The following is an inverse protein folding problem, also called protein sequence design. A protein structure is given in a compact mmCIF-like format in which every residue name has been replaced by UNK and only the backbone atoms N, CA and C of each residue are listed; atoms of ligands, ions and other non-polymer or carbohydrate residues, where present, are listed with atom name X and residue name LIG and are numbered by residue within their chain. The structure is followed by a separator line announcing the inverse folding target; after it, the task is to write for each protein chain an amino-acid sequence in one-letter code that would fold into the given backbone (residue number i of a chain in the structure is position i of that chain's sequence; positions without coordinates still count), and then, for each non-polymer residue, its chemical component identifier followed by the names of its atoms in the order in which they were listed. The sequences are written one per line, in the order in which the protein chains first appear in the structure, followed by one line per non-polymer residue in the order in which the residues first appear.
data_IF_702576319310
#
_entry.id   IF_702576319310
#
_cell.length_a   1.000
_cell.length_b   1.000
_cell.length_c   1.000
_cell.angle_alpha   90.00
_cell.angle_beta   90.00
_cell.angle_gamma   90.00
#
_symmetry.space_group_name_H-M   'P 1'
#
loop_
_entity.id
_entity.type
_entity.pdbx_description
1 polymer ?
#
# COMPACT_ATOMS: atom_id res chain seq x y z
N UNK A 1 -1.55 -16.85 -9.62
CA UNK A 1 -2.42 -15.87 -10.18
C UNK A 1 -1.51 -14.50 -9.78
N UNK A 2 -0.95 -14.21 -8.71
CA UNK A 2 -0.07 -13.10 -8.24
C UNK A 2 1.01 -12.83 -9.36
N UNK A 3 1.85 -14.25 -9.26
CA UNK A 3 2.97 -13.63 -9.72
C UNK A 3 3.12 -13.35 -11.43
N UNK A 4 2.08 -13.83 -12.25
CA UNK A 4 1.79 -13.38 -13.21
C UNK A 4 1.36 -11.74 -13.44
N UNK A 5 0.55 -11.54 -12.61
CA UNK A 5 -0.41 -9.98 -12.70
C UNK A 5 1.19 -9.10 -12.12
N UNK A 6 1.66 -9.35 -11.27
CA UNK A 6 3.37 -9.13 -11.05
C UNK A 6 4.13 -8.16 -12.39
N UNK A 7 4.11 -9.46 -13.40
CA UNK A 7 5.25 -9.01 -14.26
C UNK A 7 4.73 -8.06 -15.40
N UNK A 8 2.95 -7.53 -15.26
CA UNK A 8 2.60 -6.79 -16.13
C UNK A 8 3.30 -5.37 -16.37
N UNK A 9 3.77 -4.69 -16.91
CA UNK A 9 3.96 -3.44 -17.10
C UNK A 9 3.67 -2.48 -16.72
N UNK A 10 3.84 -1.72 -15.33
CA UNK A 10 3.22 -0.24 -14.62
C UNK A 10 2.60 -0.91 -13.53
N UNK A 11 2.23 -2.05 -13.06
CA UNK A 11 2.02 -2.80 -11.90
C UNK A 11 3.07 -2.37 -11.04
N UNK A 12 2.38 -1.85 -10.02
CA UNK A 12 3.20 -1.22 -8.19
C UNK A 12 2.81 -2.08 -7.27
N UNK A 13 1.81 -2.29 -6.74
CA UNK A 13 1.61 -3.32 -5.88
C UNK A 13 0.46 -3.77 -6.35
N UNK A 14 -0.03 -5.26 -5.64
CA UNK A 14 -1.09 -6.08 -5.77
C UNK A 14 -1.12 -6.66 -4.32
N UNK A 15 -2.54 -7.12 -4.35
CA UNK A 15 -3.12 -8.49 -3.33
C UNK A 15 -3.90 -8.93 -3.81
N UNK A 16 -3.91 -10.42 -3.39
CA UNK A 16 -5.22 -11.26 -3.29
C UNK A 16 -5.76 -12.03 -2.68
N UNK A 17 -6.91 -11.59 -2.46
CA UNK A 17 -7.84 -12.21 -1.31
C UNK A 17 -8.98 -13.61 -2.00
N UNK A 18 -8.64 -14.57 -1.08
CA UNK A 18 -9.87 -15.87 -1.88
C UNK A 18 -10.53 -15.98 -0.44
N UNK A 19 -11.90 -16.53 -1.16
CA UNK A 19 -13.17 -16.57 -0.42
C UNK A 19 -13.20 -18.30 -1.04
N UNK A 20 -12.33 -19.12 -0.23
CA UNK A 20 -12.75 -20.39 -0.36
C UNK A 20 -14.25 -21.52 0.11
N UNK A 21 -14.89 -20.33 1.46
CA UNK A 21 -15.89 -20.91 2.06
C UNK A 21 -17.06 -20.76 1.73
N UNK A 22 -18.47 -21.28 1.78
CA UNK A 22 -19.61 -21.01 1.72
C UNK A 22 -20.45 -19.69 1.71
N UNK A 23 -19.38 -19.28 2.52
CA UNK A 23 -20.43 -17.65 2.99
C UNK A 23 -19.35 -16.30 2.45
N UNK A 24 -19.82 -15.44 2.42
CA UNK A 24 -19.40 -13.90 2.17
C UNK A 24 -18.59 -13.64 3.49
N UNK A 25 -17.63 -13.29 3.36
CA UNK A 25 -16.39 -13.15 4.00
C UNK A 25 -16.36 -11.54 4.88
N UNK A 26 -15.36 -11.57 5.68
CA UNK A 26 -15.43 -9.98 6.35
C UNK A 26 -15.44 -8.61 5.64
N UNK A 27 -14.65 -9.51 4.46
CA UNK A 27 -14.18 -8.11 3.23
C UNK A 27 -15.77 -7.73 2.20
N UNK A 28 -16.40 -8.79 2.51
CA UNK A 28 -17.93 -8.55 1.58
C UNK A 28 -17.31 -9.50 0.40
N UNK A 29 -16.11 -10.16 0.42
CA UNK A 29 -16.24 -11.25 -1.26
C UNK A 29 -17.10 -12.65 -0.58
N UNK A 30 -17.66 -12.78 -1.57
CA UNK A 30 -18.74 -13.47 -2.38
C UNK A 30 -18.00 -15.31 -2.10
N UNK A 31 -18.57 -16.08 -1.67
CA UNK A 31 -18.12 -17.52 -1.56
C UNK A 31 -17.83 -18.24 -3.30
N UNK A 32 -17.05 -18.75 -2.66
CA UNK A 32 -15.95 -19.63 -4.20
C UNK A 32 -15.63 -18.36 -4.59
N UNK A 33 -15.05 -17.29 -4.09
CA UNK A 33 -14.59 -16.38 -5.33
C UNK A 33 -12.79 -16.02 -4.84
N UNK A 34 -12.14 -14.73 -6.26
CA UNK A 34 -11.08 -14.51 -5.96
C UNK A 34 -11.63 -13.14 -5.83
N UNK A 35 -10.73 -12.27 -4.96
CA UNK A 35 -10.79 -10.76 -5.16
C UNK A 35 -9.07 -10.24 -5.39
N UNK A 36 -9.18 -10.02 -6.66
CA UNK A 36 -7.53 -9.23 -7.17
C UNK A 36 -7.82 -7.35 -6.51
N UNK A 37 -6.86 -6.81 -5.76
CA UNK A 37 -6.79 -5.66 -6.04
C UNK A 37 -5.60 -5.02 -6.54
N UNK A 38 -5.07 -4.54 -7.68
CA UNK A 38 -3.85 -4.57 -8.19
C UNK A 38 -4.14 -2.93 -8.86
N UNK A 39 -2.63 -2.12 -8.31
CA UNK A 39 -2.20 -0.64 -8.61
C UNK A 39 -1.88 -0.81 -9.81
N UNK A 40 -1.64 -0.38 -10.59
CA UNK A 40 -1.29 0.80 -11.77
C UNK A 40 -1.44 -1.03 -12.95
N UNK A 41 -0.59 -0.65 -14.40
CA UNK A 41 -0.26 -1.41 -15.06
C UNK A 41 -2.24 -1.69 -16.02
N UNK A 42 -2.19 -2.11 -17.14
CA UNK A 42 -2.70 -1.69 -18.23
C UNK A 42 -4.84 -3.21 -17.75
N UNK A 43 -5.57 -2.27 -17.31
CA UNK A 43 -6.77 -3.00 -16.81
C UNK A 43 -7.34 -4.34 -17.81
N UNK A 44 -7.05 -4.20 -19.28
CA UNK A 44 -7.08 -5.40 -20.36
C UNK A 44 -6.77 -6.70 -20.05
N UNK A 45 -5.06 -6.45 -20.07
CA UNK A 45 -4.00 -7.19 -19.68
C UNK A 45 -4.19 -7.77 -18.21
N UNK A 46 -4.22 -7.14 -17.10
CA UNK A 46 -4.57 -7.63 -15.96
C UNK A 46 -6.18 -8.71 -16.00
N UNK A 47 -7.13 -8.52 -16.29
CA UNK A 47 -8.23 -9.14 -16.68
C UNK A 47 -8.02 -10.55 -17.51
N UNK A 48 -7.61 -9.99 -18.46
CA UNK A 48 -6.77 -11.35 -19.19
C UNK A 48 -5.89 -12.22 -18.54
N UNK A 49 -5.24 -12.32 -17.66
CA UNK A 49 -4.18 -12.75 -17.04
C UNK A 49 -5.14 -13.10 -15.74
N UNK A 50 -6.29 -12.82 -14.86
CA UNK A 50 -6.97 -13.07 -14.11
C UNK A 50 -7.53 -14.64 -15.25
N UNK A 51 -8.56 -14.06 -15.84
CA UNK A 51 -9.41 -14.95 -16.90
C UNK A 51 -8.27 -16.61 -17.60
N UNK A 52 -7.45 -15.84 -17.71
CA UNK A 52 -6.22 -17.40 -18.29
C UNK A 52 -5.48 -18.17 -16.62
N UNK A 53 -5.62 -16.97 -15.31
CA UNK A 53 -4.77 -18.37 -14.49
C UNK A 53 -5.73 -18.46 -13.47
N UNK A 54 -7.07 -17.71 -13.63
CA UNK A 54 -8.17 -18.41 -12.67
C UNK A 54 -8.60 -19.88 -13.10
N UNK A 55 -8.92 -20.57 -11.56
CA UNK A 55 -9.52 -21.72 -12.51
C UNK A 55 -11.00 -22.27 -12.63
N UNK A 56 -11.79 -22.66 -13.82
CA UNK A 56 -13.06 -23.25 -13.69
C UNK A 56 -13.69 -23.24 -12.76
N UNK A 57 -15.28 -22.25 -12.84
CA UNK A 57 -15.95 -22.73 -11.22
C UNK A 57 -15.94 -21.59 -10.75
N UNK A 58 -14.48 -20.67 -10.43
CA UNK A 58 -14.03 -19.66 -9.38
C UNK A 58 -14.36 -18.47 -9.93
N UNK A 59 -15.19 -17.75 -9.13
CA UNK A 59 -16.00 -16.22 -9.43
C UNK A 59 -14.68 -15.13 -9.40
N UNK A 60 -14.65 -14.18 -9.63
CA UNK A 60 -13.91 -12.73 -9.53
C UNK A 60 -14.73 -12.26 -9.17
N UNK A 61 -14.40 -11.15 -7.73
CA UNK A 61 -14.93 -10.15 -7.20
C UNK A 61 -14.29 -8.57 -7.41
N UNK A 62 -14.49 -7.94 -7.18
CA UNK A 62 -14.07 -6.18 -7.47
C UNK A 62 -15.18 -5.41 -8.46
N UNK A 63 -14.34 -3.92 -8.51
CA UNK A 63 -15.34 -2.56 -8.72
C UNK A 63 -15.25 -2.51 -10.42
N UNK A 64 -14.54 -3.08 -11.45
CA UNK A 64 -13.80 -3.05 -12.19
C UNK A 64 -14.37 -3.93 -12.90
N UNK A 65 -15.08 -4.07 -13.78
CA UNK A 65 -15.71 -5.31 -14.85
C UNK A 65 -14.98 -5.19 -16.30
N UNK A 66 -14.49 -6.50 -16.92
CA UNK A 66 -13.93 -5.91 -18.19
C UNK A 66 -14.17 -7.63 -18.30
N UNK A 67 -14.82 -7.51 -20.45
CA UNK A 67 -15.26 -8.51 -20.69
C UNK A 67 -14.12 -9.07 -21.02
N UNK A 68 -13.71 -10.32 -21.08
CA UNK A 68 -12.82 -11.44 -21.78
C UNK A 68 -12.90 -12.21 -22.91
N UNK A 69 -12.69 -11.95 -24.20
CA UNK A 69 -13.25 -13.15 -24.80
C UNK A 69 -12.54 -14.25 -24.80
N UNK A 70 -13.27 -15.45 -24.86
CA UNK A 70 -11.78 -17.04 -25.21
C UNK A 70 -11.76 -17.08 -26.58
N UNK A 71 -11.33 -18.11 -26.82
CA UNK A 71 -11.32 -18.42 -28.76
C UNK A 71 -12.23 -18.58 -29.36
N UNK A 72 -13.45 -19.48 -28.70
CA UNK A 72 -14.58 -20.00 -29.05
C UNK A 72 -15.88 -18.31 -28.74
N UNK A 73 -15.00 -17.32 -28.85
CA UNK A 73 -15.96 -16.51 -28.55
C UNK A 73 -16.75 -15.57 -27.83
N UNK A 74 -16.94 -16.68 -26.28
CA UNK A 74 -17.30 -16.79 -25.36
C UNK A 74 -17.12 -15.20 -24.38
N UNK A 75 -18.13 -14.18 -24.05
CA UNK A 75 -17.51 -13.20 -23.57
C UNK A 75 -17.16 -13.96 -21.84
N UNK A 76 -16.34 -13.82 -21.01
CA UNK A 76 -16.49 -13.79 -19.57
C UNK A 76 -16.20 -12.76 -18.64
N UNK A 77 -16.99 -12.01 -18.05
CA UNK A 77 -16.55 -11.22 -17.15
C UNK A 77 -16.01 -11.45 -16.07
N UNK A 78 -14.92 -10.50 -15.67
CA UNK A 78 -13.78 -10.67 -15.06
C UNK A 78 -13.73 -9.41 -14.48
N UNK A 79 -13.85 -9.44 -12.83
CA UNK A 79 -13.37 -8.62 -11.72
C UNK A 79 -12.24 -8.69 -10.75
N UNK A 80 -12.10 -7.17 -10.56
CA UNK A 80 -10.84 -7.09 -10.10
C UNK A 80 -11.39 -5.23 -9.72
N UNK A 81 -10.37 -5.28 -8.84
CA UNK A 81 -10.66 -3.41 -7.95
C UNK A 81 -9.09 -3.00 -7.68
N UNK A 82 -9.17 -1.36 -8.15
CA UNK A 82 -8.09 -0.86 -7.83
C UNK A 82 -8.25 -0.16 -6.38
N UNK A 83 -6.78 -0.04 -5.73
CA UNK A 83 -6.75 0.51 -3.93
C UNK A 83 -7.49 1.64 -4.31
N UNK A 84 -7.50 1.97 -2.97
CA UNK A 84 -8.24 3.65 -2.52
C UNK A 84 -6.94 3.76 -1.86
N UNK A 85 -6.20 5.02 -2.54
CA UNK A 85 -5.50 5.95 -1.48
C UNK A 85 -5.44 6.46 -0.04
N UNK A 86 -4.81 5.85 0.77
CA UNK A 86 -5.20 6.73 1.94
C UNK A 86 -3.99 7.67 2.62
N UNK A 87 -3.94 8.70 2.06
CA UNK A 87 -3.16 9.98 3.04
C UNK A 87 -2.49 9.38 4.10
N UNK A 88 -1.14 9.04 4.20
CA UNK A 88 -0.51 8.91 5.83
C UNK A 88 0.48 10.27 6.16
N UNK A 89 0.26 10.78 7.47
CA UNK A 89 0.63 11.86 7.80
C UNK A 89 1.32 11.68 8.97
N UNK A 90 2.68 12.58 9.37
CA UNK A 90 3.70 11.82 10.21
C UNK A 90 4.22 12.85 10.23
N UNK A 91 4.19 13.14 12.33
CA UNK A 91 4.90 14.45 12.51
C UNK A 91 6.03 13.52 13.64
N UNK A 92 7.18 14.56 13.65
CA UNK A 92 8.45 13.90 13.95
C UNK A 92 8.83 15.09 15.27
N UNK A 93 8.94 14.32 16.04
CA UNK A 93 9.67 15.41 16.98
C UNK A 93 11.51 15.07 17.22
N UNK A 94 12.07 15.75 16.90
CA UNK A 94 13.35 15.57 17.00
C UNK A 94 14.70 16.34 17.86
N UNK A 95 15.20 16.05 18.44
CA UNK A 95 16.62 16.76 19.18
C UNK A 95 17.58 16.67 18.10
N UNK A 96 18.13 18.07 17.92
CA UNK A 96 19.08 18.10 16.84
C UNK A 96 20.87 18.02 17.68
N UNK A 97 21.59 17.23 17.23
CA UNK A 97 23.17 16.97 17.36
C UNK A 97 24.18 18.00 16.76
N UNK A 98 25.25 17.85 16.95
CA UNK A 98 26.52 19.15 16.22
C UNK A 98 26.48 18.26 14.71
N UNK A 99 26.53 18.77 13.46
CA UNK A 99 26.11 18.61 12.06
C UNK A 99 24.62 18.37 11.61
N UNK A 100 23.35 18.46 12.49
CA UNK A 100 22.63 18.49 12.08
C UNK A 100 22.37 19.48 11.00
N UNK A 101 21.73 19.52 9.74
CA UNK A 101 21.30 20.55 8.54
C UNK A 101 19.58 19.97 8.02
N UNK A 102 19.14 21.20 7.87
CA UNK A 102 17.60 21.02 6.87
C UNK A 102 17.83 20.12 5.97
N UNK A 103 18.84 19.48 5.11
CA UNK A 103 19.16 18.72 4.33
C UNK A 103 18.72 17.13 5.16
N UNK A 104 19.38 16.67 6.15
CA UNK A 104 19.25 15.80 7.13
C UNK A 104 17.31 15.20 6.92
N UNK A 105 17.11 16.94 7.37
CA UNK A 105 15.09 16.50 7.78
C UNK A 105 14.76 15.95 6.21
N UNK A 106 14.86 16.39 5.29
CA UNK A 106 14.31 16.20 3.95
C UNK A 106 14.70 15.06 3.71
N UNK A 107 15.99 14.00 3.74
CA UNK A 107 16.39 13.15 3.82
C UNK A 107 15.39 11.87 4.66
N UNK A 108 15.15 12.47 5.95
CA UNK A 108 14.38 11.67 6.95
C UNK A 108 13.04 11.51 6.01
N UNK A 109 12.21 12.93 5.68
CA UNK A 109 10.71 12.77 5.40
C UNK A 109 10.82 11.86 4.03
N UNK A 110 12.02 12.09 3.33
CA UNK A 110 12.18 11.23 2.18
C UNK A 110 11.94 9.82 2.22
N UNK A 111 13.01 9.30 3.42
CA UNK A 111 12.79 7.54 3.54
C UNK A 111 11.72 7.11 4.38
N UNK A 112 10.92 8.20 4.87
CA UNK A 112 9.58 7.93 5.83
C UNK A 112 8.76 7.36 4.24
N UNK A 113 8.63 8.13 3.62
CA UNK A 113 7.47 8.73 2.69
C UNK A 113 7.83 7.33 1.54
N UNK A 114 8.89 7.43 1.12
CA UNK A 114 9.25 6.24 0.16
C UNK A 114 9.16 4.88 1.35
N UNK A 115 9.39 4.46 2.12
CA UNK A 115 9.17 3.30 2.97
C UNK A 115 7.62 3.18 3.10
N UNK A 116 6.90 4.02 3.56
CA UNK A 116 4.74 3.63 3.44
C UNK A 116 4.86 3.96 2.06
N UNK A 117 5.25 4.43 1.03
CA UNK A 117 5.19 3.83 -0.41
C UNK A 117 5.16 2.14 -0.85
N UNK A 118 5.88 1.67 -0.30
CA UNK A 118 6.47 0.36 -0.29
C UNK A 118 5.22 -0.40 0.84
N UNK A 119 4.70 0.07 1.57
CA UNK A 119 3.51 -1.14 1.92
C UNK A 119 2.28 -1.56 1.38
N UNK A 120 2.70 -2.64 1.13
CA UNK A 120 1.48 -3.40 0.20
C UNK A 120 -0.18 -2.89 0.91
N UNK A 121 -1.00 -3.20 -0.23
CA UNK A 121 -2.31 -2.71 0.05
C UNK A 121 -3.09 -3.43 0.91
N UNK A 122 -3.99 -3.28 2.18
CA UNK A 122 -4.34 -3.62 2.85
C UNK A 122 -3.29 -4.01 4.26
N UNK A 123 -2.28 -3.18 4.57
CA UNK A 123 -1.67 -3.71 5.90
C UNK A 123 -1.55 -2.60 6.25
N UNK A 124 -1.19 -2.88 7.65
CA UNK A 124 -1.34 -1.32 8.54
C UNK A 124 -0.40 -0.69 8.32
N UNK A 125 0.09 0.53 8.57
CA UNK A 125 1.20 1.32 9.14
C UNK A 125 1.54 0.77 10.56
N UNK A 126 3.00 0.07 11.11
CA UNK A 126 3.38 0.06 11.94
C UNK A 126 4.48 1.15 12.46
N UNK A 127 3.75 1.81 13.54
CA UNK A 127 4.86 2.61 14.14
C UNK A 127 6.05 2.48 14.28
N UNK A 128 6.57 1.27 15.15
CA UNK A 128 7.48 0.75 15.44
C UNK A 128 8.88 0.88 14.27
N UNK A 129 8.33 0.48 13.27
CA UNK A 129 8.76 -0.09 11.91
C UNK A 129 9.15 1.45 10.74
N UNK A 130 8.21 2.56 11.46
CA UNK A 130 8.70 3.95 10.85
C UNK A 130 10.15 4.77 11.33
N UNK A 131 10.32 4.20 12.50
CA UNK A 131 11.54 4.70 13.53
C UNK A 131 12.62 4.24 12.67
N UNK A 132 13.01 2.85 11.76
CA UNK A 132 14.00 2.45 11.10
C UNK A 132 14.61 3.30 10.04
N UNK A 133 13.57 3.52 8.78
CA UNK A 133 13.72 4.70 8.17
C UNK A 133 14.21 6.14 8.46
N UNK A 134 13.46 6.47 9.77
CA UNK A 134 13.68 7.51 10.29
C UNK A 134 15.00 8.05 11.03
N UNK A 135 15.53 6.97 11.02
CA UNK A 135 16.79 7.02 11.63
C UNK A 135 18.13 7.01 10.86
N UNK A 136 17.65 6.61 9.54
CA UNK A 136 18.17 7.04 8.27
C UNK A 136 19.75 5.80 8.31
N UNK A 137 19.10 4.49 8.59
CA UNK A 137 20.41 3.82 8.62
C UNK A 137 21.42 3.37 8.15
N UNK A 138 22.62 3.15 8.02
CA UNK A 138 23.78 3.63 7.24
C UNK A 138 24.59 4.75 6.83
N UNK A 139 23.73 5.54 7.22
CA UNK A 139 24.35 6.94 6.89
C UNK A 139 24.71 7.61 8.33
N UNK A 140 25.96 8.39 7.57
CA UNK A 140 26.54 9.06 9.04
C UNK A 140 25.96 9.97 9.44
N UNK A 141 24.57 11.03 8.75
CA UNK A 141 23.54 11.79 9.40
C UNK A 141 22.57 11.62 9.99
N UNK A 142 22.04 10.28 10.11
CA UNK A 142 21.53 9.78 11.27
C UNK A 142 22.09 9.24 12.54
N UNK A 143 23.39 10.16 12.64
CA UNK A 143 23.84 10.07 13.63
C UNK A 143 23.82 11.93 14.26
N UNK A 144 23.08 12.41 13.91
CA UNK A 144 23.22 14.27 13.76
C UNK A 144 22.21 14.36 14.91
N UNK A 145 21.22 12.98 15.20
CA UNK A 145 20.08 13.54 15.55
C UNK A 145 19.60 12.70 16.67
N UNK A 146 18.28 12.48 17.43
CA UNK A 146 17.86 11.87 18.15
C UNK A 146 15.89 12.03 18.07
N UNK A 147 15.26 10.94 18.06
CA UNK A 147 13.94 10.79 17.85
C UNK A 147 13.07 10.78 19.21
N UNK A 148 12.45 12.18 19.59
CA UNK A 148 11.41 12.19 20.74
C UNK A 148 10.16 11.26 20.64
N UNK A 149 9.28 11.64 19.65
CA UNK A 149 8.26 11.01 19.26
C UNK A 149 8.33 10.87 18.17
N UNK A 150 7.45 9.93 17.36
CA UNK A 150 6.96 9.88 16.34
C UNK A 150 5.27 10.03 16.41
N UNK A 151 4.63 10.43 15.37
CA UNK A 151 3.24 10.31 15.31
C UNK A 151 2.79 10.14 13.98
N UNK A 152 1.53 8.98 14.04
CA UNK A 152 1.17 8.91 12.21
C UNK A 152 -0.42 9.17 12.53
N UNK A 153 -1.14 9.07 11.28
CA UNK A 153 -2.53 9.76 11.74
C UNK A 153 -2.67 9.90 9.51
N UNK A 154 -4.46 9.17 9.49
CA UNK A 154 -4.67 9.56 8.17
C UNK A 154 -5.34 11.18 8.40
N UNK A 155 -4.84 11.98 8.66
CA UNK A 155 -5.09 13.87 8.69
C UNK A 155 -4.04 14.32 9.28
N UNK A 156 -3.84 15.49 9.25
CA UNK A 156 -2.39 16.54 10.15
C UNK A 156 -3.29 16.56 11.63
N UNK A 157 -4.53 16.75 11.94
CA UNK A 157 -5.29 16.82 12.84
C UNK A 157 -5.19 14.80 13.93
N UNK A 158 -4.92 14.30 13.40
CA UNK A 158 -5.54 13.14 13.82
C UNK A 158 -4.11 12.09 13.79
N UNK A 159 -3.15 12.85 14.45
CA UNK A 159 -1.94 12.01 14.66
C UNK A 159 -1.79 10.95 16.04
N UNK A 160 -1.52 10.21 15.99
CA UNK A 160 -0.87 9.34 17.22
C UNK A 160 0.44 8.59 17.46
N UNK A 161 0.61 8.40 18.50
CA UNK A 161 2.00 6.93 18.66
C UNK A 161 0.77 5.83 19.07
N UNK A 162 0.50 5.64 17.72
CA UNK A 162 -0.09 3.93 17.68
C UNK A 162 -0.19 4.11 15.75
N UNK A 163 -0.25 2.49 15.83
CA UNK A 163 -0.35 1.61 14.38
C UNK A 163 -1.77 2.25 13.91
N UNK A 164 -1.58 2.74 12.37
CA UNK A 164 -2.55 3.61 11.66
C UNK A 164 -2.92 2.27 10.88
N UNK A 165 -4.53 1.76 11.38
CA UNK A 165 -5.13 0.66 10.63
C UNK A 165 -5.66 1.00 8.98
N UNK A 166 -5.29 0.37 8.09
CA UNK A 166 -5.26 -0.02 6.90
C UNK A 166 -6.48 -1.03 6.38
N UNK A 167 -7.74 -0.49 5.91
CA UNK A 167 -8.77 -1.37 5.34
C UNK A 167 -7.97 -2.38 4.09
N UNK A 168 -8.79 -3.88 3.72
CA UNK A 168 -8.12 -4.77 3.06
C UNK A 168 -7.86 -3.81 1.65
N UNK A 169 -8.63 -3.24 1.33
CA UNK A 169 -8.82 -2.69 -0.30
C UNK A 169 -8.01 -1.16 -0.55
N UNK A 170 -7.50 -0.89 0.77
CA UNK A 170 -6.71 -0.19 0.96
C UNK A 170 -5.15 0.10 0.90
N UNK A 171 -4.67 1.40 -0.21
CA UNK A 171 -3.41 1.41 0.01
C UNK A 171 -2.44 2.57 0.97
N UNK A 172 -1.77 2.31 1.90
CA UNK A 172 -0.95 3.75 2.36
C UNK A 172 -0.47 4.66 1.42
N UNK A 173 -0.52 5.99 1.21
CA UNK A 173 0.43 6.80 0.15
C UNK A 173 0.86 8.33 1.14
N UNK A 174 2.17 8.51 0.91
CA UNK A 174 2.98 9.75 1.79
C UNK A 174 3.42 10.13 0.73
N UNK A 175 3.62 11.55 1.13
CA UNK A 175 4.21 12.76 0.36
C UNK A 175 4.50 12.96 1.17
N UNK A 176 5.92 14.12 0.98
CA UNK A 176 7.10 14.58 1.66
C UNK A 176 6.41 15.79 2.70
N UNK A 177 5.77 16.65 1.75
CA UNK A 177 4.81 17.35 2.44
C UNK A 177 3.68 16.90 3.55
N UNK A 178 3.17 15.49 3.53
CA UNK A 178 2.44 14.97 4.95
C UNK A 178 3.39 14.75 5.98
N UNK A 179 4.86 15.19 6.14
CA UNK A 179 5.68 14.60 7.21
C UNK A 179 5.72 16.25 7.55
N UNK A 180 5.58 16.39 9.04
CA UNK A 180 5.96 17.42 9.81
C UNK A 180 7.30 16.92 10.71
N UNK A 181 8.68 18.05 10.26
CA UNK A 181 9.79 17.02 11.41
C UNK A 181 9.81 18.88 11.94
N UNK A 182 9.85 18.81 13.63
CA UNK A 182 9.96 19.63 14.51
C UNK A 182 11.05 19.08 14.85
N UNK A 183 11.95 20.35 15.38
CA UNK A 183 13.72 20.32 15.87
C UNK A 183 13.52 21.12 17.01
N UNK A 184 13.79 20.70 17.88
CA UNK A 184 14.64 20.89 19.26
C UNK A 184 15.69 21.00 19.77
#
# INVERSE_FOLDING_TARGET
MHGAISLIPGVVRLRGFENDTHKTDINGIPPHSVAMIVDGGNATEIAKTIALKKTPGSGTFGDTTINVHNHYGLSTPVRFSRPVDVSVYVELNITAFEGYTTLVGDRIKTAIAKYINTIVIGDNVYLARLYSPANLPGDEEGKTYDINTLKIGRSVHALSESNLKIAFNEAPVCNTDNINVVVT
#
